data_IF_028284857532
#
_entry.id   IF_028284857532
#
_cell.length_a   1.000
_cell.length_b   1.000
_cell.length_c   1.000
_cell.angle_alpha   90.00
_cell.angle_beta   90.00
_cell.angle_gamma   90.00
#
_symmetry.space_group_name_H-M   'P 1'
#
loop_
_entity.id
_entity.type
_entity.pdbx_description
1 polymer ?
#
# COMPACT_ATOMS: atom_id res chain seq x y z
N UNK A 1 15.52 -9.22 -4.31
CA UNK A 1 14.05 -8.31 -4.21
C UNK A 1 13.95 -7.01 -5.03
N UNK A 2 12.87 -6.68 -5.51
CA UNK A 2 12.85 -5.08 -6.53
C UNK A 2 12.05 -4.12 -5.70
N UNK A 3 12.75 -2.77 -5.73
CA UNK A 3 11.84 -1.83 -5.02
C UNK A 3 11.61 -1.07 -5.58
N UNK A 4 10.76 -0.40 -6.00
CA UNK A 4 10.42 0.99 -6.85
C UNK A 4 9.61 2.15 -5.76
N UNK A 5 9.76 3.77 -5.75
CA UNK A 5 9.26 4.36 -5.45
C UNK A 5 8.31 5.08 -6.69
N UNK A 6 7.59 5.37 -6.24
CA UNK A 6 6.76 6.73 -6.82
C UNK A 6 6.74 7.90 -5.87
N UNK A 7 6.34 9.07 -6.87
CA UNK A 7 6.01 10.14 -6.09
C UNK A 7 5.12 11.11 -7.49
N UNK A 8 4.21 11.53 -6.54
CA UNK A 8 3.01 12.23 -7.47
C UNK A 8 1.49 13.14 -6.72
N UNK A 9 1.54 14.05 -7.04
CA UNK A 9 0.19 14.72 -6.93
C UNK A 9 0.10 14.49 -5.05
N UNK A 10 -1.12 14.02 -5.39
CA UNK A 10 -2.09 14.27 -3.76
C UNK A 10 -2.26 12.93 -3.04
N UNK A 11 -1.53 11.96 -3.83
CA UNK A 11 -1.31 10.62 -3.05
C UNK A 11 -0.96 10.26 -2.14
N UNK A 12 -2.23 10.22 -0.71
CA UNK A 12 -1.67 9.75 0.67
C UNK A 12 -0.67 8.38 0.77
N UNK A 13 -1.20 7.30 0.15
CA UNK A 13 -0.17 6.08 -0.20
C UNK A 13 -0.69 4.73 -0.82
N UNK A 14 -0.02 4.62 -1.68
CA UNK A 14 0.01 3.18 -2.17
C UNK A 14 1.21 2.69 -2.11
N UNK A 15 0.44 1.22 -1.70
CA UNK A 15 1.52 -0.18 -2.01
C UNK A 15 1.45 -1.15 -2.44
N UNK A 16 1.72 -1.70 -3.34
CA UNK A 16 2.03 -3.10 -4.49
C UNK A 16 3.54 -3.67 -3.94
N UNK A 17 2.78 -5.15 -3.57
CA UNK A 17 3.94 -6.35 -3.62
C UNK A 17 3.25 -7.39 -5.19
N UNK A 18 4.18 -8.03 -5.36
CA UNK A 18 3.96 -8.62 -6.78
C UNK A 18 4.89 -9.97 -5.85
N UNK A 19 4.12 -11.05 -6.44
CA UNK A 19 4.79 -12.27 -6.27
C UNK A 19 4.52 -12.71 -7.64
N UNK A 20 5.40 -13.29 -8.21
CA UNK A 20 5.35 -13.69 -9.95
C UNK A 20 6.34 -15.18 -10.03
N UNK A 21 5.22 -16.73 -9.91
CA UNK A 21 5.96 -17.52 -10.43
C UNK A 21 5.58 -17.99 -11.89
N UNK A 22 5.71 -19.15 -12.15
CA UNK A 22 5.90 -19.54 -13.35
C UNK A 22 4.19 -19.84 -13.97
N UNK A 23 3.34 -19.09 -14.62
CA UNK A 23 2.42 -19.06 -15.17
C UNK A 23 1.05 -18.58 -14.22
N UNK A 24 1.78 -17.65 -13.13
CA UNK A 24 1.06 -17.50 -11.88
C UNK A 24 1.59 -15.78 -11.67
N UNK A 25 0.79 -15.05 -11.15
CA UNK A 25 1.30 -13.69 -10.66
C UNK A 25 0.14 -13.29 -9.40
N UNK A 26 0.40 -13.30 -8.41
CA UNK A 26 -0.36 -12.40 -7.33
C UNK A 26 0.14 -11.36 -7.09
N UNK A 27 -0.87 -10.19 -6.88
CA UNK A 27 -0.54 -8.82 -6.57
C UNK A 27 -1.74 -8.59 -4.88
N UNK A 28 -1.00 -7.55 -4.14
CA UNK A 28 -1.08 -7.55 -3.10
C UNK A 28 -1.12 -5.52 -3.17
N UNK A 29 -2.46 -5.03 -3.08
CA UNK A 29 -2.19 -3.97 -3.05
C UNK A 29 -2.82 -3.33 -1.91
N UNK A 30 -2.37 -2.40 -0.88
CA UNK A 30 -2.71 -1.18 -0.11
C UNK A 30 -3.16 0.02 -0.49
N UNK A 31 -4.15 0.76 -0.47
CA UNK A 31 -4.10 2.24 -0.87
C UNK A 31 -5.02 2.78 0.32
N UNK A 32 -4.43 3.96 0.56
CA UNK A 32 -5.12 4.80 1.78
C UNK A 32 -5.38 6.33 1.03
N UNK A 33 -6.78 6.28 1.15
CA UNK A 33 -7.74 7.70 0.23
C UNK A 33 -7.63 8.76 1.68
N UNK A 34 -7.38 8.48 2.97
CA UNK A 34 -7.45 9.51 3.96
C UNK A 34 -6.45 9.04 4.75
N UNK A 35 -5.78 10.11 5.62
CA UNK A 35 -4.64 9.65 6.64
C UNK A 35 -5.50 9.44 7.90
N UNK A 36 -6.51 9.87 7.99
CA UNK A 36 -8.02 9.34 9.19
C UNK A 36 -7.99 7.87 9.71
N UNK A 37 -7.53 6.98 8.43
CA UNK A 37 -7.49 5.60 8.39
C UNK A 37 -6.37 5.03 9.78
N UNK A 38 -5.05 6.12 9.60
CA UNK A 38 -4.10 5.63 10.57
C UNK A 38 -4.63 5.78 12.18
N UNK A 39 -5.05 7.21 11.82
CA UNK A 39 -5.80 7.92 13.50
C UNK A 39 -6.35 7.11 14.13
N UNK A 40 -7.40 6.84 13.38
CA UNK A 40 -8.62 5.68 13.80
C UNK A 40 -7.67 4.43 14.12
N UNK A 41 -6.77 3.68 13.76
CA UNK A 41 -6.51 2.73 14.27
C UNK A 41 -5.44 2.47 15.46
N UNK A 42 -4.80 4.22 15.26
CA UNK A 42 -4.13 4.65 16.75
C UNK A 42 -4.89 4.66 17.90
N UNK A 43 -6.12 5.47 17.44
CA UNK A 43 -7.32 5.39 18.92
C UNK A 43 -7.56 3.91 19.10
N UNK A 44 -7.79 3.21 17.98
CA UNK A 44 -8.96 1.90 18.72
C UNK A 44 -7.92 0.87 19.48
N UNK A 45 -6.48 1.63 19.15
CA UNK A 45 -5.51 0.51 19.80
C UNK A 45 -4.83 1.39 21.43
N UNK A 46 -5.44 2.20 21.68
CA UNK A 46 -5.21 2.85 22.95
C UNK A 46 -6.41 2.27 24.04
#
# INVERSE_FOLDING_TARGET
>A
MGIRIIRGGDVIGDHSLCFIVRGERIDLTHRAYSRDTFASGSVLAA
#
